data_IF_108795781846
#
_entry.id   IF_108795781846
#
_cell.length_a   1.000
_cell.length_b   1.000
_cell.length_c   1.000
_cell.angle_alpha   90.00
_cell.angle_beta   90.00
_cell.angle_gamma   90.00
#
_symmetry.space_group_name_H-M   'P 1'
#
loop_
_entity.id
_entity.type
_entity.pdbx_description
1 polymer ?
#
# COMPACT_ATOMS: atom_id res chain seq x y z
N UNK A 1 -54.96 -44.28 8.18
CA UNK A 1 -55.47 -45.47 7.18
C UNK A 1 -54.91 -46.84 8.28
N UNK A 2 -56.06 -46.94 8.45
CA UNK A 2 -56.19 -48.64 9.44
C UNK A 2 -56.64 -49.80 9.27
N UNK A 3 -55.83 -50.60 8.56
CA UNK A 3 -56.13 -51.86 7.80
C UNK A 3 -56.50 -53.31 8.48
N UNK A 4 -58.18 -53.01 8.44
CA UNK A 4 -58.19 -54.91 8.98
C UNK A 4 -57.72 -55.92 8.70
N UNK A 5 -58.23 -56.32 9.54
CA UNK A 5 -58.74 -58.26 9.40
C UNK A 5 -58.02 -59.20 8.69
N UNK A 6 -57.25 -60.08 9.64
CA UNK A 6 -56.90 -61.35 9.04
C UNK A 6 -57.94 -61.97 10.25
N UNK A 7 -59.17 -62.99 9.69
CA UNK A 7 -59.68 -63.68 10.24
C UNK A 7 -58.73 -64.87 10.25
N UNK A 8 -58.68 -66.15 11.65
CA UNK A 8 -58.05 -67.24 11.48
C UNK A 8 -59.74 -68.27 11.90
N UNK A 9 -59.63 -69.10 10.66
CA UNK A 9 -60.99 -69.98 11.08
C UNK A 9 -60.74 -71.06 11.99
N UNK A 10 -61.89 -71.10 13.09
CA UNK A 10 -62.13 -71.57 14.00
C UNK A 10 -61.73 -73.06 14.00
N UNK A 11 -60.66 -73.57 15.65
CA UNK A 11 -60.13 -75.01 15.10
C UNK A 11 -61.46 -75.84 15.16
N UNK A 12 -62.57 -75.86 15.47
CA UNK A 12 -63.48 -77.01 15.65
C UNK A 12 -64.11 -78.18 14.66
N UNK A 13 -63.78 -77.83 13.95
CA UNK A 13 -64.15 -79.06 12.68
C UNK A 13 -62.72 -80.12 12.43
N UNK A 14 -62.10 -80.61 13.52
CA UNK A 14 -61.19 -81.11 13.58
C UNK A 14 -61.18 -82.55 14.50
N UNK A 15 -62.43 -82.04 15.19
CA UNK A 15 -62.70 -83.27 17.02
C UNK A 15 -63.30 -84.38 15.99
N UNK A 16 -63.84 -84.57 14.79
CA UNK A 16 -65.03 -85.67 14.67
C UNK A 16 -64.07 -86.73 13.36
N UNK A 17 -63.21 -87.07 13.46
CA UNK A 17 -62.11 -88.31 13.14
C UNK A 17 -61.68 -89.13 13.99
N UNK A 18 -61.87 -89.10 15.09
CA UNK A 18 -61.31 -89.97 16.04
C UNK A 18 -62.17 -91.17 16.83
N UNK A 19 -63.00 -91.31 16.31
CA UNK A 19 -64.34 -92.60 16.90
C UNK A 19 -64.41 -93.85 16.59
N UNK A 20 -63.29 -93.72 15.77
CA UNK A 20 -63.38 -95.43 14.71
C UNK A 20 -61.82 -96.07 14.80
N UNK A 21 -61.25 -96.56 15.73
CA UNK A 21 -59.80 -96.78 16.63
C UNK A 21 -59.01 -96.06 17.12
N UNK A 22 -59.07 -96.10 18.27
CA UNK A 22 -58.15 -95.18 19.48
C UNK A 22 -57.34 -96.35 19.07
N UNK A 23 -56.26 -96.65 18.38
CA UNK A 23 -54.91 -96.76 18.63
C UNK A 23 -54.54 -95.97 19.82
N UNK A 24 -54.06 -96.87 20.71
CA UNK A 24 -53.48 -95.93 21.76
C UNK A 24 -51.50 -95.37 21.78
N UNK A 25 -51.99 -94.06 22.06
CA UNK A 25 -51.22 -93.24 21.29
C UNK A 25 -49.90 -94.13 21.05
N UNK A 26 -49.63 -94.60 21.97
CA UNK A 26 -47.85 -96.04 22.01
C UNK A 26 -48.40 -96.89 20.34
N UNK A 27 -49.66 -97.04 20.10
CA UNK A 27 -49.69 -97.52 18.93
C UNK A 27 -49.65 -96.34 18.00
N UNK A 28 -50.07 -95.43 17.95
CA UNK A 28 -49.89 -94.79 16.66
C UNK A 28 -48.71 -94.15 16.39
N UNK A 29 -47.86 -93.82 17.33
CA UNK A 29 -46.12 -93.85 17.50
C UNK A 29 -45.56 -94.67 16.88
N UNK A 30 -45.58 -95.92 16.88
CA UNK A 30 -45.22 -96.95 16.57
C UNK A 30 -45.74 -97.23 15.04
N UNK A 31 -46.65 -96.54 14.21
CA UNK A 31 -46.36 -95.84 13.30
C UNK A 31 -45.70 -94.89 12.41
N UNK A 32 -45.44 -93.93 13.31
CA UNK A 32 -44.49 -92.94 13.01
C UNK A 32 -42.69 -93.50 12.97
N UNK A 33 -41.93 -93.56 11.98
CA UNK A 33 -40.56 -93.98 11.94
C UNK A 33 -39.80 -92.93 12.58
N UNK A 34 -39.08 -92.80 13.33
CA UNK A 34 -37.82 -91.48 13.05
C UNK A 34 -37.55 -91.60 11.57
N UNK A 35 -37.23 -90.25 11.06
CA UNK A 35 -36.65 -89.81 9.96
C UNK A 35 -35.20 -89.81 10.12
N UNK A 36 -34.76 -91.41 9.03
CA UNK A 36 -33.33 -91.14 9.07
C UNK A 36 -32.69 -90.48 8.65
N UNK A 37 -31.77 -89.38 8.67
CA UNK A 37 -30.71 -88.68 8.71
C UNK A 37 -30.15 -88.98 7.33
N UNK A 38 -30.56 -87.96 5.80
CA UNK A 38 -30.46 -88.33 5.02
C UNK A 38 -28.72 -89.20 3.98
N UNK A 39 -28.05 -88.79 5.02
CA UNK A 39 -26.73 -89.05 4.48
C UNK A 39 -26.27 -90.38 5.77
N UNK A 40 -27.15 -90.92 5.93
CA UNK A 40 -26.85 -92.46 7.18
C UNK A 40 -27.04 -93.32 6.23
N UNK A 41 -25.95 -94.63 6.35
CA UNK A 41 -25.92 -96.13 5.98
C UNK A 41 -26.11 -96.76 6.92
N UNK A 42 -27.62 -97.61 6.34
CA UNK A 42 -28.13 -98.83 7.68
C UNK A 42 -26.92 -100.16 7.22
N UNK A 43 -26.89 -100.38 8.55
CA UNK A 43 -26.12 -101.81 8.50
C UNK A 43 -27.08 -103.43 8.55
N UNK A 44 -26.95 -104.02 7.85
CA UNK A 44 -27.51 -105.13 7.25
C UNK A 44 -28.38 -105.78 8.12
N UNK A 45 -29.24 -106.63 7.91
CA UNK A 45 -30.57 -107.03 8.72
C UNK A 45 -30.17 -108.77 9.22
N UNK A 46 -29.01 -108.54 9.89
CA UNK A 46 -28.66 -109.92 10.61
C UNK A 46 -29.01 -109.53 12.16
N UNK A 47 -30.01 -110.39 12.57
CA UNK A 47 -30.74 -109.61 13.97
C UNK A 47 -30.21 -109.29 15.27
N UNK A 48 -28.69 -109.44 15.27
CA UNK A 48 -28.11 -108.64 16.42
C UNK A 48 -27.03 -108.13 15.78
N UNK A 49 -26.65 -106.82 15.58
CA UNK A 49 -25.83 -106.47 14.78
C UNK A 49 -24.95 -105.14 15.62
N UNK A 50 -25.02 -105.04 17.14
CA UNK A 50 -24.30 -104.06 17.77
C UNK A 50 -24.67 -104.78 19.22
N UNK A 51 -23.85 -104.87 20.20
CA UNK A 51 -23.77 -104.97 21.33
C UNK A 51 -22.92 -104.34 22.19
N UNK A 52 -23.72 -103.40 23.76
CA UNK A 52 -22.75 -102.99 24.36
C UNK A 52 -21.58 -103.74 25.84
N UNK A 53 -22.07 -105.12 25.14
CA UNK A 53 -21.24 -106.47 25.87
C UNK A 53 -19.70 -106.12 25.51
N UNK A 54 -18.58 -105.89 26.28
CA UNK A 54 -17.20 -106.03 25.69
C UNK A 54 -16.39 -106.97 25.16
N UNK A 55 -17.74 -108.63 25.52
CA UNK A 55 -17.18 -109.82 24.58
C UNK A 55 -17.52 -109.84 23.12
N UNK A 56 -17.80 -108.87 22.51
CA UNK A 56 -18.72 -109.01 21.21
C UNK A 56 -17.70 -109.01 20.42
N UNK A 57 -17.53 -109.75 19.27
CA UNK A 57 -16.14 -109.60 18.20
C UNK A 57 -16.96 -109.63 16.77
N UNK A 58 -17.58 -108.67 16.67
CA UNK A 58 -18.16 -107.93 15.34
C UNK A 58 -18.27 -106.22 15.23
N UNK A 59 -17.94 -105.72 13.68
CA UNK A 59 -16.97 -104.66 13.36
C UNK A 59 -17.44 -103.58 14.07
N UNK A 60 -18.00 -102.86 14.81
CA UNK A 60 -18.28 -101.44 15.47
C UNK A 60 -17.66 -101.42 16.78
N UNK A 61 -17.15 -100.67 17.44
CA UNK A 61 -16.56 -99.88 18.53
C UNK A 61 -17.38 -98.95 18.96
N UNK A 62 -17.95 -98.66 19.82
CA UNK A 62 -19.18 -97.32 20.20
C UNK A 62 -18.58 -97.14 21.51
N UNK A 63 -18.14 -95.70 22.42
CA UNK A 63 -17.79 -95.44 23.08
C UNK A 63 -18.91 -94.85 23.98
N UNK A 64 -18.62 -95.77 25.41
CA UNK A 64 -19.87 -95.70 26.49
C UNK A 64 -20.68 -94.10 26.74
N UNK A 65 -19.81 -93.40 26.82
CA UNK A 65 -20.26 -91.92 27.07
C UNK A 65 -21.68 -91.78 25.65
N UNK A 66 -21.30 -92.37 24.80
CA UNK A 66 -22.28 -92.47 23.60
C UNK A 66 -23.62 -92.92 23.60
N UNK A 67 -23.16 -94.48 24.74
CA UNK A 67 -24.25 -94.79 24.32
C UNK A 67 -24.93 -94.63 25.39
N UNK A 68 -24.40 -94.13 26.19
CA UNK A 68 -25.58 -93.17 27.72
C UNK A 68 -26.45 -92.44 27.32
N UNK A 69 -25.70 -91.62 26.11
CA UNK A 69 -26.74 -90.24 25.84
C UNK A 69 -27.82 -91.00 24.29
N UNK A 70 -27.52 -92.14 24.23
CA UNK A 70 -28.79 -93.30 23.42
C UNK A 70 -29.42 -94.25 24.51
N UNK A 71 -29.74 -93.78 25.76
CA UNK A 71 -30.65 -94.67 26.19
C UNK A 71 -30.12 -96.30 26.36
N UNK A 72 -29.18 -96.43 26.35
CA UNK A 72 -28.54 -98.02 26.06
C UNK A 72 -27.86 -98.90 27.46
N UNK A 73 -28.47 -99.41 28.02
CA UNK A 73 -27.76 -100.36 28.99
C UNK A 73 -25.79 -100.69 28.86
N UNK A 74 -25.60 -100.56 29.77
CA UNK A 74 -24.34 -101.94 29.32
C UNK A 74 -24.23 -103.41 29.62
N UNK A 75 -24.15 -103.73 28.44
CA UNK A 75 -23.98 -105.37 28.68
C UNK A 75 -25.07 -105.78 27.64
N UNK A 76 -25.60 -105.07 27.00
CA UNK A 76 -27.38 -105.29 26.57
C UNK A 76 -27.17 -105.06 24.79
N UNK A 77 -27.72 -106.35 24.19
CA UNK A 77 -27.57 -106.07 22.41
C UNK A 77 -28.97 -105.02 22.01
N UNK A 78 -28.28 -104.28 21.09
CA UNK A 78 -28.82 -103.20 20.72
C UNK A 78 -30.46 -103.50 19.64
N UNK A 79 -31.88 -103.11 20.20
CA UNK A 79 -33.12 -104.26 19.83
C UNK A 79 -33.10 -103.33 18.57
N UNK A 80 -32.37 -101.64 17.98
CA UNK A 80 -32.58 -101.07 17.01
C UNK A 80 -31.88 -101.27 16.28
N UNK A 81 -32.59 -100.81 14.70
CA UNK A 81 -31.80 -100.57 13.52
C UNK A 81 -30.74 -99.44 13.82
N UNK A 82 -29.16 -99.39 13.40
CA UNK A 82 -28.61 -98.62 13.18
C UNK A 82 -27.71 -98.37 12.45
N UNK A 83 -27.73 -96.70 12.12
CA UNK A 83 -27.35 -95.77 10.91
C UNK A 83 -25.83 -95.70 11.10
N UNK A 84 -24.94 -95.62 10.73
CA UNK A 84 -23.55 -94.70 10.15
C UNK A 84 -23.36 -93.72 9.50
N UNK A 85 -22.56 -92.53 10.13
CA UNK A 85 -22.26 -91.54 9.00
C UNK A 85 -20.79 -92.15 8.08
N UNK A 86 -21.42 -91.30 7.12
CA UNK A 86 -20.68 -91.83 5.60
C UNK A 86 -19.22 -91.67 6.19
N UNK A 87 -18.96 -90.92 7.05
CA UNK A 87 -17.61 -90.66 7.49
C UNK A 87 -16.76 -91.47 8.05
N UNK A 88 -17.82 -92.72 8.56
CA UNK A 88 -16.73 -93.53 9.60
C UNK A 88 -16.66 -94.65 8.38
N UNK A 89 -17.17 -94.98 7.40
CA UNK A 89 -16.85 -95.98 6.41
C UNK A 89 -15.75 -95.50 5.45
N UNK A 90 -15.37 -94.40 5.05
CA UNK A 90 -14.28 -93.49 4.65
C UNK A 90 -13.01 -93.66 5.73
N UNK A 91 -13.18 -93.66 7.02
CA UNK A 91 -12.22 -94.17 7.73
C UNK A 91 -11.09 -95.49 7.33
N UNK A 92 -10.12 -95.04 7.06
CA UNK A 92 -9.16 -96.46 6.42
C UNK A 92 -8.42 -96.92 7.73
N UNK A 93 -9.03 -96.92 9.09
CA UNK A 93 -8.17 -96.99 9.81
C UNK A 93 -9.27 -98.32 10.87
N UNK A 94 -9.25 -99.40 11.23
CA UNK A 94 -10.18 -100.40 11.59
C UNK A 94 -9.36 -100.41 13.10
N UNK A 95 -9.77 -100.47 14.12
CA UNK A 95 -8.80 -100.47 14.99
C UNK A 95 -9.79 -102.39 15.76
N UNK A 96 -8.97 -103.10 15.75
CA UNK A 96 -9.14 -104.57 15.85
C UNK A 96 -9.78 -105.31 14.92
N UNK A 97 -10.26 -104.80 13.39
CA UNK A 97 -10.88 -105.26 12.68
C UNK A 97 -12.45 -104.58 12.75
N UNK A 98 -12.59 -103.51 13.76
CA UNK A 98 -13.70 -102.80 14.06
C UNK A 98 -13.92 -101.41 13.57
N UNK A 99 -14.61 -100.25 12.90
CA UNK A 99 -14.84 -99.27 12.59
C UNK A 99 -14.98 -98.35 14.30
N UNK A 100 -14.23 -97.59 14.54
CA UNK A 100 -14.93 -96.70 15.79
C UNK A 100 -15.62 -95.31 15.46
N UNK A 101 -16.40 -95.30 16.77
CA UNK A 101 -17.42 -94.14 16.51
C UNK A 101 -17.14 -93.62 17.55
N UNK A 102 -16.59 -91.95 17.71
CA UNK A 102 -15.83 -91.14 17.99
C UNK A 102 -16.94 -90.55 18.99
N UNK A 103 -18.02 -90.08 18.29
CA UNK A 103 -18.98 -88.67 18.77
C UNK A 103 -20.11 -89.36 18.16
N UNK A 104 -21.56 -88.52 19.13
CA UNK A 104 -22.56 -88.91 18.99
C UNK A 104 -23.60 -88.58 17.47
N UNK A 105 -22.85 -87.79 16.53
CA UNK A 105 -23.12 -87.34 15.33
C UNK A 105 -22.38 -88.50 14.18
N UNK A 106 -21.69 -89.73 14.51
CA UNK A 106 -21.14 -90.31 14.01
C UNK A 106 -22.08 -91.72 13.87
N UNK A 107 -23.00 -91.74 14.70
CA UNK A 107 -24.13 -92.87 14.72
C UNK A 107 -25.42 -92.19 15.21
N UNK A 108 -26.42 -93.30 14.15
CA UNK A 108 -28.25 -93.06 14.69
C UNK A 108 -28.58 -94.14 14.92
N UNK A 109 -29.08 -94.08 15.96
CA UNK A 109 -29.89 -95.27 16.44
C UNK A 109 -31.65 -94.93 16.39
N UNK A 110 -32.06 -95.84 15.33
CA UNK A 110 -33.67 -95.49 14.95
C UNK A 110 -34.74 -95.69 16.24
N UNK A 111 -34.44 -95.39 17.33
CA UNK A 111 -35.40 -95.66 17.93
C UNK A 111 -36.81 -95.28 18.18
N UNK A 112 -37.69 -96.24 18.86
CA UNK A 112 -39.32 -95.69 18.53
C UNK A 112 -39.06 -94.37 18.88
N UNK A 113 -40.23 -94.00 18.81
CA UNK A 113 -40.51 -92.62 19.33
C UNK A 113 -41.35 -92.71 20.68
N UNK A 114 -40.91 -92.39 21.55
CA UNK A 114 -41.96 -92.27 22.54
C UNK A 114 -42.34 -91.21 23.11
N UNK A 115 -43.47 -91.28 23.95
CA UNK A 115 -44.02 -89.58 24.89
C UNK A 115 -42.63 -89.06 25.48
N UNK A 116 -42.30 -89.30 26.11
CA UNK A 116 -40.63 -89.09 26.74
C UNK A 116 -39.62 -88.50 26.22
N UNK A 117 -39.22 -88.66 24.97
CA UNK A 117 -38.30 -87.96 24.23
C UNK A 117 -38.84 -86.96 23.81
N UNK A 118 -40.08 -86.95 23.11
CA UNK A 118 -40.90 -85.66 22.49
C UNK A 118 -41.36 -84.86 23.41
N UNK A 119 -41.73 -84.81 24.50
CA UNK A 119 -41.80 -83.85 25.96
C UNK A 119 -40.33 -83.10 26.19
N UNK A 120 -38.92 -84.31 26.64
CA UNK A 120 -37.85 -83.38 26.39
C UNK A 120 -37.54 -82.58 24.99
N UNK A 121 -37.69 -83.15 24.11
CA UNK A 121 -37.16 -82.20 22.95
C UNK A 121 -38.20 -80.77 22.63
N UNK A 122 -39.51 -81.13 23.35
CA UNK A 122 -40.41 -79.40 23.26
C UNK A 122 -40.02 -79.09 24.31
N UNK A 123 -39.28 -79.39 25.80
CA UNK A 123 -39.27 -78.46 26.49
C UNK A 123 -37.95 -78.17 26.40
N UNK A 124 -36.81 -78.67 25.66
CA UNK A 124 -35.73 -77.75 24.94
C UNK A 124 -36.01 -76.54 24.09
N UNK A 125 -36.56 -77.26 23.16
CA UNK A 125 -37.36 -75.81 22.03
C UNK A 125 -37.93 -74.68 22.59
N UNK A 126 -38.88 -75.44 24.02
CA UNK A 126 -39.25 -74.22 24.78
C UNK A 126 -38.29 -72.94 25.19
N UNK A 127 -37.30 -73.57 25.88
CA UNK A 127 -36.29 -72.71 26.52
C UNK A 127 -35.01 -72.42 25.63
N UNK A 128 -34.74 -72.80 24.36
CA UNK A 128 -34.23 -72.27 22.85
C UNK A 128 -35.53 -70.59 22.89
N UNK A 129 -36.12 -71.33 22.37
CA UNK A 129 -36.75 -70.03 22.10
C UNK A 129 -37.07 -68.82 23.42
N UNK A 130 -36.97 -69.40 24.58
CA UNK A 130 -37.05 -68.44 25.67
C UNK A 130 -35.71 -67.51 25.80
N UNK A 131 -34.93 -68.29 25.61
CA UNK A 131 -33.30 -67.58 25.12
C UNK A 131 -33.02 -66.64 24.30
N UNK A 132 -33.89 -67.10 23.30
CA UNK A 132 -33.85 -66.34 21.81
C UNK A 132 -34.68 -64.92 22.06
N UNK A 133 -35.89 -65.19 22.57
CA UNK A 133 -36.71 -63.81 22.70
C UNK A 133 -35.93 -62.50 23.66
N UNK A 134 -35.30 -63.07 24.80
CA UNK A 134 -34.50 -62.42 25.70
C UNK A 134 -33.59 -61.65 24.80
N UNK A 135 -32.60 -62.39 23.89
CA UNK A 135 -31.36 -62.08 23.23
C UNK A 135 -32.15 -60.83 22.31
N UNK A 136 -33.30 -61.34 21.58
CA UNK A 136 -33.90 -60.02 20.76
C UNK A 136 -34.08 -58.62 21.37
N UNK A 137 -34.47 -59.09 22.61
CA UNK A 137 -34.82 -57.71 23.22
C UNK A 137 -33.67 -57.42 24.23
N UNK A 138 -32.67 -57.67 24.67
CA UNK A 138 -31.54 -57.11 24.97
C UNK A 138 -30.89 -55.95 23.44
N UNK A 139 -30.96 -57.27 22.33
CA UNK A 139 -30.60 -56.50 20.81
C UNK A 139 -31.45 -54.85 20.10
N UNK A 140 -32.52 -55.39 20.66
CA UNK A 140 -33.30 -53.58 20.46
C UNK A 140 -33.19 -52.35 21.20
N UNK A 141 -32.87 -53.17 22.78
CA UNK A 141 -32.64 -51.70 23.80
C UNK A 141 -31.60 -51.69 23.44
N UNK A 142 -30.22 -52.01 23.00
CA UNK A 142 -29.34 -51.64 22.82
C UNK A 142 -28.95 -50.72 21.45
N UNK A 143 -29.74 -51.49 20.18
CA UNK A 143 -29.73 -50.36 19.40
C UNK A 143 -30.49 -49.36 19.52
N UNK A 144 -31.72 -49.09 20.02
CA UNK A 144 -32.52 -48.06 20.08
C UNK A 144 -31.23 -46.99 20.92
N UNK A 145 -30.76 -47.47 22.44
CA UNK A 145 -29.70 -46.75 22.90
C UNK A 145 -28.88 -46.04 22.53
N UNK A 146 -27.80 -46.96 21.64
CA UNK A 146 -26.82 -46.13 20.64
C UNK A 146 -27.69 -45.39 19.72
N UNK A 147 -28.30 -45.80 18.94
CA UNK A 147 -29.04 -44.64 18.13
C UNK A 147 -29.39 -43.27 18.66
N UNK A 148 -29.66 -43.12 19.69
CA UNK A 148 -30.12 -42.16 20.54
C UNK A 148 -28.97 -41.33 20.65
N UNK A 149 -27.93 -42.25 21.63
CA UNK A 149 -26.31 -41.59 22.04
C UNK A 149 -25.71 -40.89 20.85
N UNK A 150 -26.02 -41.90 19.63
CA UNK A 150 -25.16 -41.23 18.51
C UNK A 150 -25.82 -39.94 17.88
N UNK A 151 -27.42 -39.24 17.63
CA UNK A 151 -28.17 -38.66 17.73
C UNK A 151 -27.70 -37.03 18.48
N UNK A 152 -27.79 -37.37 20.23
CA UNK A 152 -27.72 -36.68 21.02
C UNK A 152 -26.09 -35.86 20.85
N UNK A 153 -25.13 -36.88 20.44
CA UNK A 153 -23.39 -36.46 20.42
C UNK A 153 -23.75 -35.27 19.08
N UNK A 154 -24.49 -36.47 17.45
CA UNK A 154 -24.29 -35.70 16.53
C UNK A 154 -25.14 -34.37 16.53
N UNK A 155 -26.15 -33.96 17.32
CA UNK A 155 -27.14 -32.52 17.35
C UNK A 155 -26.38 -31.41 18.85
N UNK A 156 -25.40 -32.27 19.44
CA UNK A 156 -24.50 -31.51 20.14
C UNK A 156 -23.27 -30.69 18.98
N UNK A 157 -22.86 -31.36 18.88
CA UNK A 157 -21.72 -31.29 17.51
C UNK A 157 -22.12 -29.99 16.37
N UNK A 158 -23.40 -30.11 16.10
CA UNK A 158 -24.01 -29.53 15.33
C UNK A 158 -24.03 -28.24 15.52
N UNK A 159 -24.47 -28.41 17.16
CA UNK A 159 -24.67 -26.71 18.07
C UNK A 159 -23.64 -25.94 18.07
N UNK A 160 -22.60 -27.00 18.45
CA UNK A 160 -21.34 -26.06 18.27
C UNK A 160 -20.93 -25.57 17.22
N UNK A 161 -20.99 -26.70 16.07
CA UNK A 161 -20.40 -25.78 14.78
C UNK A 161 -21.40 -24.36 14.25
N UNK A 162 -22.84 -24.64 14.65
CA UNK A 162 -23.48 -23.29 14.38
C UNK A 162 -23.11 -21.90 15.11
N UNK A 163 -22.53 -22.01 16.53
CA UNK A 163 -21.89 -21.16 17.15
C UNK A 163 -21.15 -20.91 16.16
N UNK A 164 -19.70 -21.34 16.17
CA UNK A 164 -18.58 -21.19 15.45
C UNK A 164 -19.12 -20.40 14.36
N UNK A 165 -20.15 -21.09 13.47
CA UNK A 165 -20.22 -20.48 12.46
C UNK A 165 -21.05 -18.66 12.63
N UNK A 166 -21.43 -18.62 13.56
CA UNK A 166 -22.44 -17.16 13.81
C UNK A 166 -21.41 -16.36 14.16
N UNK A 167 -20.14 -16.82 15.08
CA UNK A 167 -18.96 -16.14 15.18
C UNK A 167 -17.88 -15.65 14.31
N UNK A 168 -17.60 -16.54 13.71
CA UNK A 168 -17.43 -15.82 12.45
C UNK A 168 -17.97 -14.88 11.54
N UNK A 169 -19.01 -15.57 11.07
CA UNK A 169 -19.80 -14.18 10.56
C UNK A 169 -19.95 -13.10 11.01
N UNK A 170 -20.17 -12.38 12.37
CA UNK A 170 -20.00 -11.55 13.33
C UNK A 170 -18.86 -10.85 12.97
N UNK A 171 -17.51 -11.67 12.87
CA UNK A 171 -16.15 -11.35 13.06
C UNK A 171 -15.50 -10.79 11.36
N UNK A 172 -16.12 -11.59 10.24
CA UNK A 172 -16.38 -11.07 8.89
C UNK A 172 -17.45 -9.52 8.90
N UNK A 173 -18.36 -9.28 8.85
CA UNK A 173 -19.14 -8.23 9.27
C UNK A 173 -18.23 -6.88 10.00
N UNK A 174 -17.61 -7.23 11.20
CA UNK A 174 -16.85 -6.22 11.86
C UNK A 174 -15.75 -5.80 11.14
N UNK A 175 -14.68 -6.52 10.34
CA UNK A 175 -13.80 -6.71 9.52
C UNK A 175 -13.98 -6.19 8.14
N UNK A 176 -14.80 -6.06 7.78
CA UNK A 176 -15.87 -5.69 6.34
C UNK A 176 -16.18 -4.10 6.29
N UNK A 177 -16.58 -3.47 8.10
CA UNK A 177 -16.42 -2.60 8.31
C UNK A 177 -15.28 -1.48 8.09
N UNK A 178 -14.23 -2.31 8.79
CA UNK A 178 -12.73 -1.67 9.33
C UNK A 178 -12.29 -1.51 7.77
N UNK A 179 -12.76 -2.22 6.85
CA UNK A 179 -11.98 -2.14 5.24
C UNK A 179 -12.87 -0.93 5.00
N UNK A 180 -13.70 -0.62 4.93
CA UNK A 180 -14.93 0.10 4.56
C UNK A 180 -14.35 1.45 5.42
N UNK A 181 -13.95 1.41 6.40
CA UNK A 181 -13.75 2.61 6.83
C UNK A 181 -12.06 3.43 6.43
N UNK A 182 -11.56 2.18 6.29
CA UNK A 182 -9.76 2.71 5.64
C UNK A 182 -9.86 3.19 4.19
N UNK A 183 -10.54 2.59 4.01
CA UNK A 183 -10.84 2.86 2.10
C UNK A 183 -11.27 4.10 1.99
N UNK A 184 -12.40 4.59 2.71
CA UNK A 184 -12.83 6.02 2.77
C UNK A 184 -11.89 6.97 3.68
N UNK A 185 -10.91 6.65 4.62
CA UNK A 185 -9.41 7.37 4.80
C UNK A 185 -8.68 7.89 3.85
N UNK A 186 -8.07 6.41 2.93
CA UNK A 186 -7.71 6.48 1.81
C UNK A 186 -7.47 7.17 0.79
N UNK A 187 -9.33 7.57 0.26
CA UNK A 187 -9.49 8.63 -1.06
C UNK A 187 -9.72 9.67 -0.30
N UNK A 188 -9.97 9.61 1.05
CA UNK A 188 -9.50 11.64 1.73
C UNK A 188 -8.22 11.51 1.06
N UNK A 189 -7.16 10.58 1.41
CA UNK A 189 -5.96 11.13 1.73
C UNK A 189 -5.25 11.49 0.23
N UNK A 190 -5.87 11.04 -0.68
CA UNK A 190 -5.53 10.85 -2.03
C UNK A 190 -5.93 12.09 -2.90
N UNK A 191 -7.61 12.55 -2.43
CA UNK A 191 -7.91 13.88 -2.44
C UNK A 191 -6.88 14.98 -2.06
N UNK A 192 -6.64 15.02 -1.04
CA UNK A 192 -5.57 15.43 -0.12
C UNK A 192 -4.05 16.15 -1.31
N UNK A 193 -3.75 14.52 -1.28
CA UNK A 193 -2.38 14.75 -2.07
C UNK A 193 -2.77 15.56 -3.61
N UNK A 194 -3.84 14.86 -4.39
CA UNK A 194 -3.66 15.81 -5.34
C UNK A 194 -4.05 17.53 -5.66
N UNK A 195 -4.69 17.86 -4.39
CA UNK A 195 -4.97 19.37 -4.18
C UNK A 195 -3.65 19.67 -3.99
N UNK A 196 -2.38 19.04 -2.82
CA UNK A 196 -1.04 19.69 -2.47
C UNK A 196 -0.29 19.53 -4.31
N UNK A 197 -0.56 18.61 -4.76
CA UNK A 197 0.22 18.32 -5.92
C UNK A 197 -0.36 19.74 -7.34
N UNK A 198 -1.41 20.26 -7.09
CA UNK A 198 -2.02 20.53 -7.64
C UNK A 198 -1.68 22.49 -7.07
N UNK A 199 -1.17 22.93 -5.88
CA UNK A 199 -0.84 23.64 -5.13
C UNK A 199 0.79 23.90 -5.53
N UNK A 200 1.15 23.32 -5.50
CA UNK A 200 2.62 23.02 -5.31
C UNK A 200 3.30 23.52 -7.12
N UNK A 201 2.17 23.01 -8.56
CA UNK A 201 2.11 23.59 -9.42
C UNK A 201 2.25 25.08 -9.61
N UNK A 202 0.63 25.68 -9.16
CA UNK A 202 0.71 26.79 -8.96
C UNK A 202 1.82 27.92 -8.30
N UNK A 203 2.97 27.42 -7.52
CA UNK A 203 3.58 27.80 -6.84
C UNK A 203 5.05 27.72 -7.78
N UNK A 204 5.14 26.78 -7.88
CA UNK A 204 6.55 26.89 -9.49
C UNK A 204 5.97 28.20 -10.48
N UNK A 205 4.77 27.83 -10.87
CA UNK A 205 4.20 28.66 -11.97
C UNK A 205 4.45 30.45 -11.56
N UNK A 206 4.34 30.67 -10.10
CA UNK A 206 4.52 32.03 -9.69
C UNK A 206 5.90 32.13 -9.04
N UNK A 207 6.62 31.14 -9.07
CA UNK A 207 8.28 31.69 -8.73
C UNK A 207 9.25 31.76 -9.80
N UNK A 208 8.54 31.34 -11.16
CA UNK A 208 8.87 31.37 -12.66
C UNK A 208 8.56 32.62 -13.32
N UNK A 209 7.22 33.48 -12.96
CA UNK A 209 7.30 34.66 -13.06
C UNK A 209 7.86 35.73 -12.10
N UNK A 210 8.09 36.09 -10.70
CA UNK A 210 9.24 36.45 -9.89
C UNK A 210 10.17 36.52 -10.71
N UNK A 211 10.96 35.24 -11.38
CA UNK A 211 12.53 35.05 -11.68
C UNK A 211 12.26 36.20 -13.00
N UNK A 212 11.74 35.88 -13.80
CA UNK A 212 11.33 36.93 -15.25
C UNK A 212 11.37 38.58 -14.24
N UNK A 213 10.44 38.30 -13.94
CA UNK A 213 9.99 39.99 -13.32
C UNK A 213 11.46 40.78 -13.02
N UNK A 214 12.13 39.73 -11.71
CA UNK A 214 13.71 40.18 -11.50
C UNK A 214 14.59 40.24 -12.33
N UNK A 215 14.71 39.43 -13.54
CA UNK A 215 15.49 39.43 -14.62
C UNK A 215 15.32 40.93 -15.32
N UNK A 216 13.97 41.30 -15.72
CA UNK A 216 13.44 42.15 -16.42
C UNK A 216 13.88 43.27 -15.39
N UNK A 217 13.75 43.89 -14.29
CA UNK A 217 14.35 44.74 -13.31
C UNK A 217 15.81 45.08 -13.59
N UNK A 218 16.59 43.43 -13.33
CA UNK A 218 18.13 43.59 -13.53
C UNK A 218 18.10 44.61 -14.70
N UNK A 219 17.77 44.11 -15.87
CA UNK A 219 17.98 44.96 -17.20
C UNK A 219 17.70 46.55 -17.45
N UNK A 220 16.30 46.63 -16.87
CA UNK A 220 16.27 48.40 -16.45
C UNK A 220 17.08 48.89 -15.57
N UNK A 221 17.61 48.07 -14.90
CA UNK A 221 18.92 48.73 -13.83
C UNK A 221 20.21 48.96 -14.35
N UNK A 222 20.93 48.38 -15.27
CA UNK A 222 21.22 48.36 -16.20
C UNK A 222 21.62 49.61 -17.25
N UNK A 223 20.38 49.48 -18.03
CA UNK A 223 20.05 51.00 -18.79
C UNK A 223 20.09 51.71 -17.75
N UNK A 224 19.79 52.18 -17.01
CA UNK A 224 19.84 53.53 -15.96
C UNK A 224 21.15 53.56 -15.49
N UNK A 225 21.70 52.45 -15.10
CA UNK A 225 23.28 52.61 -14.94
C UNK A 225 23.60 53.21 -15.95
N UNK A 226 23.82 53.04 -17.16
CA UNK A 226 24.49 53.58 -18.56
C UNK A 226 24.02 55.12 -18.89
N UNK A 227 22.24 54.98 -18.32
CA UNK A 227 21.87 56.35 -18.68
C UNK A 227 22.67 57.21 -18.04
N UNK A 228 22.71 57.10 -16.38
CA UNK A 228 23.60 57.99 -15.42
C UNK A 228 24.58 57.98 -16.02
N UNK A 229 25.59 57.31 -16.01
CA UNK A 229 26.99 57.57 -16.80
C UNK A 229 26.93 58.73 -18.11
N UNK A 230 26.11 58.51 -19.29
CA UNK A 230 26.01 58.82 -19.90
C UNK A 230 26.09 60.82 -19.48
N UNK A 231 24.88 60.30 -18.63
CA UNK A 231 24.34 62.17 -18.22
C UNK A 231 25.78 63.02 -17.47
N UNK A 232 26.40 62.13 -16.55
CA UNK A 232 27.17 62.56 -15.88
C UNK A 232 28.37 62.90 -16.94
N UNK A 233 29.05 62.55 -18.03
CA UNK A 233 29.84 62.80 -19.00
C UNK A 233 29.59 64.38 -19.71
N UNK A 234 28.24 64.41 -20.05
CA UNK A 234 27.18 65.38 -20.63
C UNK A 234 27.62 66.47 -19.67
N UNK A 235 27.36 66.27 -18.44
CA UNK A 235 26.97 67.35 -17.38
C UNK A 235 28.97 67.55 -17.36
N UNK A 236 29.79 67.32 -17.28
CA UNK A 236 31.39 67.22 -17.92
C UNK A 236 31.52 68.11 -18.90
N UNK A 237 31.08 67.54 -19.92
CA UNK A 237 31.18 68.55 -20.72
C UNK A 237 31.20 70.04 -21.26
N UNK A 238 29.59 69.97 -20.47
CA UNK A 238 29.02 71.54 -20.36
C UNK A 238 29.49 72.32 -19.20
N UNK A 239 30.10 71.68 -18.49
CA UNK A 239 31.16 72.36 -17.04
C UNK A 239 32.41 72.78 -18.13
N UNK A 240 33.23 71.93 -18.88
CA UNK A 240 34.28 72.50 -19.84
C UNK A 240 33.71 73.66 -20.90
N UNK A 241 32.76 73.31 -21.59
CA UNK A 241 32.06 74.07 -22.24
C UNK A 241 32.19 75.63 -21.40
N UNK A 242 30.89 75.97 -20.74
CA UNK A 242 31.02 76.67 -19.93
C UNK A 242 32.20 78.05 -19.30
N UNK A 243 32.77 76.88 -19.02
CA UNK A 243 34.30 77.59 -19.04
C UNK A 243 35.37 78.49 -19.79
N UNK A 244 35.11 77.71 -21.02
CA UNK A 244 36.02 78.69 -22.76
C UNK A 244 34.67 78.98 -22.86
N UNK A 245 33.98 79.17 -22.71
CA UNK A 245 32.75 80.60 -22.78
C UNK A 245 32.98 81.68 -21.88
N UNK A 246 32.94 81.34 -20.42
CA UNK A 246 33.49 82.35 -19.99
C UNK A 246 34.71 83.36 -20.09
N UNK A 247 36.21 82.42 -20.22
CA UNK A 247 37.66 82.77 -20.76
C UNK A 247 37.25 83.95 -22.26
N UNK A 248 36.13 82.90 -23.37
CA UNK A 248 36.63 84.17 -24.16
C UNK A 248 35.51 85.68 -23.78
N UNK A 249 34.69 85.57 -22.88
CA UNK A 249 34.11 86.62 -22.64
C UNK A 249 34.72 87.61 -22.10
N UNK A 250 35.53 86.98 -21.34
CA UNK A 250 37.00 88.01 -20.70
C UNK A 250 37.28 88.54 -21.16
N UNK A 251 37.84 87.83 -22.44
CA UNK A 251 39.09 88.29 -23.63
C UNK A 251 38.44 89.37 -24.16
N UNK A 252 36.90 89.18 -24.61
CA UNK A 252 36.40 90.59 -25.29
C UNK A 252 36.05 91.28 -24.84
N UNK A 253 35.87 91.30 -23.26
CA UNK A 253 36.02 92.79 -22.67
C UNK A 253 36.92 93.51 -22.40
N UNK A 254 38.47 92.81 -22.13
CA UNK A 254 39.57 93.02 -22.49
C UNK A 254 40.06 93.75 -23.77
N UNK A 255 40.27 93.14 -24.61
CA UNK A 255 39.48 94.13 -25.80
C UNK A 255 39.58 95.02 -26.44
N UNK A 256 38.07 95.30 -25.99
CA UNK A 256 36.94 96.38 -26.15
C UNK A 256 37.57 97.22 -25.01
N UNK A 257 37.99 97.14 -24.07
CA UNK A 257 38.73 97.91 -22.93
C UNK A 257 39.67 98.52 -23.48
N UNK A 258 40.92 97.79 -24.25
CA UNK A 258 41.79 98.13 -24.50
C UNK A 258 41.92 98.99 -25.93
N UNK A 259 40.48 98.80 -26.63
CA UNK A 259 40.67 99.41 -27.37
C UNK A 259 40.15 100.91 -27.58
N UNK A 260 38.65 100.65 -26.06
CA UNK A 260 38.69 102.56 -25.85
C UNK A 260 39.59 102.59 -24.90
N UNK A 261 40.72 102.47 -24.57
CA UNK A 261 42.04 102.86 -24.18
C UNK A 261 42.70 103.51 -25.08
N UNK A 262 43.31 102.90 -26.36
CA UNK A 262 43.70 103.19 -27.28
C UNK A 262 42.88 104.76 -27.85
N UNK A 263 41.86 104.39 -28.46
CA UNK A 263 40.78 105.69 -29.08
C UNK A 263 41.09 106.55 -28.02
N UNK A 264 41.38 106.70 -26.61
CA UNK A 264 41.50 108.00 -25.87
C UNK A 264 42.82 108.56 -25.79
N UNK A 265 43.61 107.60 -26.12
CA UNK A 265 45.09 107.99 -26.08
C UNK A 265 45.64 109.00 -27.42
N UNK A 266 44.90 108.51 -28.12
CA UNK A 266 45.01 108.43 -29.58
C UNK A 266 44.20 110.09 -29.90
N UNK A 267 43.31 110.47 -28.90
CA UNK A 267 42.68 111.76 -29.02
C UNK A 267 43.68 112.51 -27.93
N UNK A 268 44.20 111.98 -27.20
CA UNK A 268 44.94 112.92 -26.40
C UNK A 268 46.07 113.61 -26.97
N UNK A 269 46.43 112.20 -28.22
CA UNK A 269 47.76 112.65 -28.87
C UNK A 269 47.48 113.86 -29.75
N UNK A 270 46.12 113.64 -30.19
CA UNK A 270 45.48 114.59 -31.46
C UNK A 270 45.42 115.68 -30.45
N UNK A 271 44.40 116.38 -29.48
CA UNK A 271 44.69 117.24 -28.81
C UNK A 271 45.94 117.91 -28.87
N UNK A 272 47.14 116.95 -28.14
CA UNK A 272 48.47 117.64 -28.24
C UNK A 272 48.92 118.24 -29.13
N UNK A 273 48.99 117.22 -30.33
CA UNK A 273 49.44 118.10 -31.58
C UNK A 273 48.93 119.01 -32.49
N UNK A 274 47.20 119.26 -32.04
CA UNK A 274 46.70 120.28 -32.39
C UNK A 274 47.05 121.31 -31.38
N UNK A 275 47.21 121.63 -29.99
CA UNK A 275 48.30 122.40 -29.04
C UNK A 275 49.75 122.95 -29.53
N UNK A 276 50.28 121.53 -29.74
CA UNK A 276 51.67 122.00 -30.64
C UNK A 276 51.38 123.05 -31.64
N UNK A 277 51.05 123.08 -32.76
CA UNK A 277 50.49 123.43 -33.77
C UNK A 277 50.23 125.11 -33.45
N UNK A 278 49.33 124.67 -32.42
CA UNK A 278 48.75 126.28 -32.11
C UNK A 278 49.88 127.16 -31.70
N UNK A 279 51.08 126.35 -30.62
CA UNK A 279 52.09 127.04 -30.00
C UNK A 279 52.75 127.78 -31.50
N UNK A 280 53.19 126.62 -32.39
CA UNK A 280 54.27 127.12 -33.61
C UNK A 280 53.64 127.78 -33.91
N UNK A 281 51.58 128.15 -34.36
CA UNK A 281 51.58 129.42 -35.00
C UNK A 281 51.48 130.43 -34.09
N UNK A 282 51.70 130.38 -32.92
CA UNK A 282 51.79 131.91 -32.23
C UNK A 282 53.03 132.44 -32.18
N UNK A 283 53.93 131.57 -32.28
CA UNK A 283 55.46 131.78 -32.43
C UNK A 283 56.07 131.96 -33.70
N UNK A 284 55.15 131.65 -34.46
CA UNK A 284 55.84 132.09 -36.49
C UNK A 284 56.75 131.47 -36.98
N UNK A 285 56.72 129.85 -35.98
CA UNK A 285 57.66 128.64 -36.77
C UNK A 285 57.14 127.69 -36.95
N UNK A 286 57.59 127.10 -37.93
CA UNK A 286 56.64 126.19 -38.70
C UNK A 286 57.39 124.45 -38.35
N UNK A 287 58.68 124.82 -37.41
CA UNK A 287 59.16 123.43 -36.47
C UNK A 287 59.89 123.70 -35.00
N UNK A 288 59.23 123.17 -34.24
CA UNK A 288 59.38 123.23 -32.72
C UNK A 288 61.21 122.65 -32.90
N UNK A 289 61.72 121.84 -33.70
CA UNK A 289 62.78 121.41 -33.65
C UNK A 289 63.72 122.10 -34.21
N UNK A 290 63.72 123.26 -34.66
CA UNK A 290 64.34 124.47 -35.35
C UNK A 290 63.81 125.71 -34.32
N UNK A 291 63.81 125.53 -33.30
CA UNK A 291 64.47 126.67 -31.89
C UNK A 291 65.41 127.12 -31.84
N UNK A 292 65.83 127.90 -31.63
CA UNK A 292 67.29 128.66 -31.53
C UNK A 292 67.58 128.12 -29.91
N UNK A 293 68.83 127.63 -29.81
CA UNK A 293 69.30 127.09 -28.71
C UNK A 293 69.28 128.78 -27.57
N UNK A 294 68.34 128.80 -26.44
CA UNK A 294 68.78 129.55 -25.84
C UNK A 294 70.14 129.30 -25.04
N UNK A 295 70.96 130.16 -25.12
CA UNK A 295 72.51 130.25 -24.54
C UNK A 295 72.41 129.83 -23.13
N UNK A 296 73.49 128.81 -23.08
CA UNK A 296 73.36 128.15 -21.28
C UNK A 296 73.51 129.27 -20.60
N UNK A 297 74.03 130.69 -20.75
CA UNK A 297 73.84 131.77 -19.39
C UNK A 297 72.71 132.37 -19.70
N UNK A 298 71.14 132.26 -20.38
CA UNK A 298 70.52 133.14 -20.39
C UNK A 298 69.02 132.59 -20.23
N UNK A 299 68.48 132.63 -19.22
CA UNK A 299 66.63 132.53 -19.06
C UNK A 299 65.99 133.26 -19.35
N UNK A 300 64.51 132.04 -20.37
CA UNK A 300 63.21 132.75 -20.39
C UNK A 300 63.01 133.94 -20.15
N UNK A 301 63.31 134.31 -18.92
CA UNK A 301 62.71 135.54 -18.37
C UNK A 301 63.88 136.91 -18.87
N UNK A 302 65.46 136.65 -18.60
CA UNK A 302 66.64 137.34 -18.84
C UNK A 302 66.33 137.74 -20.50
N UNK A 303 65.61 136.41 -21.57
CA UNK A 303 65.50 137.19 -23.25
C UNK A 303 64.11 138.23 -23.29
N UNK A 304 63.18 137.41 -22.51
CA UNK A 304 61.84 138.85 -22.09
C UNK A 304 62.32 139.93 -21.72
N UNK A 305 63.53 140.48 -20.59
CA UNK A 305 64.13 141.30 -19.89
C UNK A 305 64.96 142.68 -20.61
N UNK A 306 65.16 141.92 -22.18
CA UNK A 306 66.12 142.81 -22.92
C UNK A 306 65.20 144.30 -23.53
N UNK A 307 66.12 145.27 -23.20
CA UNK A 307 65.67 146.43 -23.62
C UNK A 307 65.23 146.54 -25.14
N UNK A 308 64.11 146.80 -25.45
CA UNK A 308 63.80 147.24 -26.48
C UNK A 308 63.86 147.95 -27.66
N UNK A 309 63.57 147.85 -28.90
CA UNK A 309 64.45 148.40 -29.82
C UNK A 309 64.18 150.29 -29.79
N UNK A 310 63.06 149.68 -29.31
CA UNK A 310 62.44 151.51 -28.77
C UNK A 310 62.95 152.38 -28.07
N UNK A 311 62.75 151.23 -26.62
CA UNK A 311 63.74 151.51 -25.94
C UNK A 311 65.78 152.34 -25.66
N UNK A 312 65.62 151.07 -26.74
CA UNK A 312 67.43 151.49 -27.03
C UNK A 312 67.55 152.76 -28.08
N UNK A 313 66.75 153.02 -28.72
CA UNK A 313 66.46 154.15 -29.32
C UNK A 313 66.55 155.26 -29.05
N UNK A 314 65.41 155.74 -28.01
CA UNK A 314 65.18 156.41 -27.04
C UNK A 314 66.41 156.72 -26.27
N UNK A 315 67.27 156.37 -25.59
CA UNK A 315 68.67 156.07 -24.80
C UNK A 315 69.27 156.92 -25.71
N UNK A 316 69.84 156.38 -27.02
CA UNK A 316 70.73 157.19 -28.14
C UNK A 316 70.34 158.65 -28.23
N UNK A 317 69.00 158.52 -28.62
CA UNK A 317 68.53 160.09 -28.54
C UNK A 317 68.70 161.19 -27.90
N UNK A 318 68.77 160.28 -26.07
CA UNK A 318 69.41 161.02 -25.10
C UNK A 318 70.80 161.14 -25.08
N UNK A 319 71.42 160.36 -25.35
CA UNK A 319 73.04 161.24 -25.39
C UNK A 319 73.51 161.70 -26.43
N UNK A 320 72.46 162.00 -27.79
CA UNK A 320 72.56 162.93 -28.74
C UNK A 320 72.58 164.15 -28.60
N UNK A 321 71.70 164.66 -27.84
CA UNK A 321 71.14 165.78 -26.79
C UNK A 321 72.43 166.11 -26.13
N UNK A 322 73.01 165.28 -25.09
CA UNK A 322 73.90 165.79 -24.19
C UNK A 322 75.01 165.85 -25.09
N UNK A 323 75.70 165.24 -26.03
CA UNK A 323 76.64 165.91 -26.78
C UNK A 323 76.72 167.15 -27.64
N UNK A 324 75.20 167.90 -28.00
CA UNK A 324 75.40 168.59 -29.15
C UNK A 324 75.37 170.07 -27.45
N UNK A 325 74.82 169.93 -25.88
CA UNK A 325 75.20 170.58 -25.27
C UNK A 325 76.28 170.90 -24.68
N UNK A 326 77.44 170.09 -24.93
CA UNK A 326 79.00 170.08 -24.81
C UNK A 326 79.22 171.04 -25.75
N UNK A 327 79.14 170.90 -26.98
CA UNK A 327 79.06 172.09 -28.19
C UNK A 327 79.16 173.64 -27.97
N UNK A 328 78.50 174.09 -27.05
CA UNK A 328 77.71 175.22 -27.03
C UNK A 328 78.55 176.11 -25.84
N UNK A 329 79.45 175.56 -24.84
CA UNK A 329 80.12 176.39 -24.04
C UNK A 329 81.58 176.10 -24.19
N UNK A 330 82.36 175.70 -25.56
CA UNK A 330 83.43 175.73 -25.96
C UNK A 330 83.62 176.11 -27.18
#
# INVERSE_FOLDING_TARGET
MTNTKNNLPLYEDQKQIIEGEQLSIQQILKQFQQLVPTNFVKLSEVSYMCSTNPKWNKPLNIPHTSLEKLELEKGQDIPYPLYISPTILNKKELSFGAYNINNEEEIFIQQPLTINNLEQELTNWLTEIKTLKRQIQELETEKTTNQQTTTDNLQAERNNLVKRITQLDRLLQGSALVFAKQQSHINQLTQQLQKEQNNNINLSGYNDNLRQDLLALAHTRKELQSTIKELFLTQEQIANDRDDYQTKREKEQLENNLQTQINDLNQQLTDLNNLITNIQNLLGINDLNNLPQIPEEETLTSLLARPTLVQLNALKSEIDVREEKIRSLT
#
